data_IF_249079530198
#
_entry.id   IF_249079530198
#
_cell.length_a   1.000
_cell.length_b   1.000
_cell.length_c   1.000
_cell.angle_alpha   90.00
_cell.angle_beta   90.00
_cell.angle_gamma   90.00
#
_symmetry.space_group_name_H-M   'P 1'
#
loop_
_entity.id
_entity.type
_entity.pdbx_description
1 polymer ?
#
# COMPACT_ATOMS: atom_id res chain seq x y z
N UNK A 1 -3.78 15.83 -27.56
CA UNK A 1 -3.75 14.63 -25.90
C UNK A 1 -4.10 15.74 -24.68
N UNK A 2 -5.22 16.26 -25.44
CA UNK A 2 -5.67 17.22 -23.74
C UNK A 2 -6.37 16.62 -22.78
N UNK A 3 -6.62 16.85 -21.95
CA UNK A 3 -7.79 16.04 -20.95
C UNK A 3 -7.98 14.23 -20.36
N UNK A 4 -6.77 13.33 -21.13
CA UNK A 4 -7.19 11.89 -20.76
C UNK A 4 -6.04 11.76 -19.30
N UNK A 5 -7.07 10.89 -18.64
CA UNK A 5 -6.48 10.36 -17.71
C UNK A 5 -5.35 9.36 -17.38
N UNK A 6 -4.15 9.09 -17.11
CA UNK A 6 -3.30 8.31 -17.12
C UNK A 6 -2.50 7.84 -15.61
N UNK A 7 -2.59 6.55 -15.47
CA UNK A 7 -1.70 6.29 -14.55
C UNK A 7 -0.64 5.68 -13.98
N UNK A 8 0.71 6.06 -13.59
CA UNK A 8 1.77 5.84 -13.04
C UNK A 8 2.41 5.06 -12.53
N UNK A 9 3.07 4.03 -11.93
CA UNK A 9 3.15 3.29 -11.54
C UNK A 9 4.22 2.35 -11.62
N UNK A 10 4.18 0.85 -11.32
CA UNK A 10 5.49 -0.01 -11.26
C UNK A 10 5.19 -1.00 -12.28
N UNK A 11 5.82 -2.06 -12.79
CA UNK A 11 5.56 -3.08 -13.95
C UNK A 11 4.63 -3.94 -14.14
N UNK A 12 4.48 -4.06 -12.72
CA UNK A 12 3.34 -5.02 -12.30
C UNK A 12 2.49 -5.43 -11.06
N UNK A 13 1.31 -5.98 -11.08
CA UNK A 13 1.11 -6.12 -9.78
C UNK A 13 1.84 -6.97 -8.63
N UNK A 14 1.31 -6.51 -7.53
CA UNK A 14 2.19 -7.66 -6.38
C UNK A 14 1.27 -7.96 -5.22
N UNK A 15 1.22 -9.24 -4.67
CA UNK A 15 0.52 -9.69 -3.86
C UNK A 15 0.70 -8.78 -2.44
N UNK A 16 0.18 -8.16 -1.78
CA UNK A 16 0.78 -7.02 -0.89
C UNK A 16 1.19 -7.85 0.31
N UNK A 17 0.31 -8.92 0.96
CA UNK A 17 1.36 -9.91 2.01
C UNK A 17 2.35 -10.18 1.46
N UNK A 18 2.54 -10.95 0.35
CA UNK A 18 4.14 -11.25 0.13
C UNK A 18 4.97 -10.39 0.11
N UNK A 19 4.65 -8.93 -0.83
CA UNK A 19 5.08 -8.02 -0.86
C UNK A 19 5.88 -7.44 0.26
N UNK A 20 4.94 -7.17 1.63
CA UNK A 20 5.09 -6.89 2.67
C UNK A 20 6.52 -7.79 3.70
N UNK A 21 6.30 -9.10 3.46
CA UNK A 21 6.84 -10.11 3.95
C UNK A 21 8.17 -9.97 3.24
N UNK A 22 8.53 -9.82 2.14
CA UNK A 22 9.75 -9.59 1.79
C UNK A 22 10.76 -8.47 2.02
N UNK A 23 9.62 -7.46 2.28
CA UNK A 23 10.31 -5.62 2.84
C UNK A 23 11.19 -6.56 4.34
N UNK A 24 10.13 -6.85 5.18
CA UNK A 24 10.88 -7.74 6.48
C UNK A 24 11.63 -8.25 6.62
N UNK A 25 11.59 -9.62 5.63
CA UNK A 25 12.91 -10.88 5.66
C UNK A 25 13.91 -9.81 5.56
N UNK A 26 14.45 -8.81 4.49
CA UNK A 26 15.15 -7.92 4.22
C UNK A 26 16.02 -7.34 5.44
N UNK A 27 14.96 -6.91 6.22
CA UNK A 27 15.67 -6.16 7.90
C UNK A 27 15.94 -7.39 8.19
N UNK A 28 15.90 -8.95 8.53
CA UNK A 28 15.79 -9.90 9.38
C UNK A 28 14.88 -10.20 10.39
N UNK A 29 13.65 -9.11 9.64
CA UNK A 29 12.11 -9.02 10.82
C UNK A 29 11.28 -10.53 10.38
N UNK A 30 10.64 -10.88 11.29
CA UNK A 30 9.72 -11.70 11.52
C UNK A 30 8.80 -11.91 10.22
N UNK A 31 8.13 -12.88 9.58
CA UNK A 31 7.15 -12.69 8.57
C UNK A 31 5.57 -12.55 9.17
N UNK A 32 4.84 -12.18 8.48
CA UNK A 32 3.29 -11.73 9.34
C UNK A 32 2.52 -13.09 8.63
N UNK A 33 2.27 -13.41 9.97
CA UNK A 33 1.50 -14.85 10.03
C UNK A 33 0.01 -14.63 10.05
N UNK A 34 -0.02 -14.14 11.22
CA UNK A 34 -1.79 -13.57 11.23
C UNK A 34 -2.31 -12.71 10.66
N UNK A 35 -3.92 -12.75 10.37
CA UNK A 35 -4.60 -12.36 9.67
C UNK A 35 -5.53 -11.74 10.50
N UNK A 36 -6.15 -10.51 10.26
CA UNK A 36 -7.61 -10.40 10.92
C UNK A 36 -8.44 -10.22 9.63
N UNK A 37 -10.11 -10.78 10.18
CA UNK A 37 -11.12 -10.42 9.37
C UNK A 37 -11.49 -8.57 9.12
N UNK A 38 -11.44 -8.11 7.87
CA UNK A 38 -11.69 -6.67 7.48
C UNK A 38 -12.95 -6.02 8.09
N UNK A 39 -14.36 -7.21 8.83
CA UNK A 39 -15.05 -6.07 9.42
C UNK A 39 -14.46 -5.87 11.11
N UNK A 40 -13.68 -6.61 11.56
CA UNK A 40 -12.97 -6.44 12.95
C UNK A 40 -12.11 -5.26 12.87
N UNK A 41 -10.67 -5.40 11.88
CA UNK A 41 -9.92 -3.93 11.20
C UNK A 41 -11.07 -2.98 11.03
N UNK A 42 -11.89 -2.63 10.57
CA UNK A 42 -12.76 -1.55 9.79
C UNK A 42 -13.25 -1.32 11.44
N UNK A 43 -14.15 -1.73 12.06
CA UNK A 43 -14.37 -1.54 13.40
C UNK A 43 -13.53 -1.21 14.33
N UNK A 44 -12.30 -1.53 13.94
CA UNK A 44 -10.88 -0.88 14.85
C UNK A 44 -11.51 0.54 14.58
N UNK A 45 -10.87 0.79 13.88
CA UNK A 45 -10.87 1.90 13.08
C UNK A 45 -12.04 2.91 13.14
N UNK A 46 -12.93 2.74 13.27
CA UNK A 46 -14.00 3.40 13.37
C UNK A 46 -13.81 3.94 15.09
N UNK A 47 -13.80 2.88 15.67
CA UNK A 47 -13.40 2.90 17.34
C UNK A 47 -12.31 4.42 17.76
N UNK A 48 -11.01 3.80 16.87
CA UNK A 48 -10.05 4.54 17.08
C UNK A 48 -10.27 6.51 16.59
N UNK A 49 -10.87 6.49 15.28
CA UNK A 49 -11.32 7.66 15.00
C UNK A 49 -12.16 8.41 15.91
N UNK A 50 -12.99 7.71 16.77
CA UNK A 50 -14.58 8.42 17.12
C UNK A 50 -13.48 9.09 18.81
N UNK A 51 -12.72 8.36 19.28
CA UNK A 51 -11.91 8.13 20.14
C UNK A 51 -10.81 9.51 20.16
N UNK A 52 -10.20 9.50 19.00
CA UNK A 52 -9.26 10.78 18.85
C UNK A 52 -10.35 11.80 18.70
N UNK A 53 -11.42 11.68 17.79
CA UNK A 53 -12.08 13.11 18.08
C UNK A 53 -13.01 13.52 19.08
N UNK A 54 -12.96 12.55 20.07
CA UNK A 54 -14.14 12.96 21.29
C UNK A 54 -13.22 13.32 22.01
N UNK A 55 -11.72 12.91 21.92
CA UNK A 55 -11.01 13.54 23.39
C UNK A 55 -10.32 14.34 22.61
N UNK A 56 -10.04 15.09 21.39
CA UNK A 56 -9.73 15.98 20.47
C UNK A 56 -8.10 16.13 20.80
N UNK A 57 -7.70 14.36 20.29
CA UNK A 57 -6.48 13.88 20.48
C UNK A 57 -5.47 14.87 19.53
N UNK A 58 -4.21 15.14 19.46
CA UNK A 58 -3.67 15.81 18.30
C UNK A 58 -2.82 14.35 18.07
N UNK A 59 -3.08 14.19 16.53
CA UNK A 59 -2.15 13.25 16.10
C UNK A 59 -3.02 12.24 15.22
N UNK A 60 -3.01 11.22 15.14
CA UNK A 60 -3.67 10.91 13.88
C UNK A 60 -3.55 8.60 14.22
N UNK A 61 -4.81 8.44 14.45
CA UNK A 61 -5.20 7.45 14.73
C UNK A 61 -3.94 6.39 14.25
N UNK A 62 -3.74 5.10 15.27
CA UNK A 62 -2.67 4.02 14.36
C UNK A 62 -3.66 3.33 13.92
N UNK A 63 -5.16 3.41 14.08
CA UNK A 63 -5.39 2.03 12.90
C UNK A 63 -6.97 3.51 12.27
N UNK A 64 -7.47 3.33 11.03
CA UNK A 64 -8.25 4.30 10.66
C UNK A 64 -9.71 2.58 9.81
N UNK A 65 -10.60 3.64 9.10
CA UNK A 65 -11.61 2.66 8.05
C UNK A 65 -10.72 2.72 6.78
N UNK A 66 -9.93 3.81 6.75
CA UNK A 66 -9.15 3.92 5.48
C UNK A 66 -8.00 3.06 5.47
N UNK A 67 -7.21 3.28 6.50
CA UNK A 67 -6.48 1.96 6.43
C UNK A 67 -6.98 0.57 6.68
N UNK A 68 -7.96 0.05 6.93
CA UNK A 68 -8.14 -0.74 6.95
C UNK A 68 -8.75 -1.78 5.66
N UNK A 69 -9.30 -0.51 5.03
CA UNK A 69 -9.77 -1.11 3.60
C UNK A 69 -8.81 -0.87 2.45
N UNK A 70 -7.22 -0.46 2.61
CA UNK A 70 -6.58 -0.44 1.77
C UNK A 70 -5.70 -1.53 1.77
N UNK A 71 -5.77 -2.23 2.83
CA UNK A 71 -4.95 -3.26 3.29
C UNK A 71 -6.09 -4.99 3.15
N UNK A 72 -7.39 -4.77 3.00
CA UNK A 72 -8.29 -5.91 2.62
C UNK A 72 -8.30 -5.67 0.95
N UNK A 73 -8.23 -4.49 0.59
CA UNK A 73 -8.94 -4.48 -1.01
C UNK A 73 -7.70 -4.71 -2.22
N UNK A 74 -8.00 -5.65 -3.00
CA UNK A 74 -6.97 -5.31 -4.11
C UNK A 74 -6.95 -4.16 -5.19
N UNK A 75 -5.83 -3.69 -5.58
CA UNK A 75 -5.58 -2.39 -5.98
C UNK A 75 -4.91 -2.43 -7.02
N UNK A 76 -4.99 -2.42 -8.45
CA UNK A 76 -3.97 -2.09 -9.34
C UNK A 76 -4.76 -1.43 -10.79
N UNK A 77 -3.85 -0.94 -11.75
CA UNK A 77 -4.26 0.36 -12.15
C UNK A 77 -3.43 0.24 -13.50
N UNK A 78 -3.74 -0.02 -14.60
CA UNK A 78 -3.40 -0.34 -16.07
C UNK A 78 -2.38 0.92 -16.72
N UNK A 79 -1.13 0.94 -16.43
CA UNK A 79 -0.64 1.60 -17.09
C UNK A 79 -0.36 1.80 -18.37
N UNK A 80 -0.92 1.02 -19.31
CA UNK A 80 -1.06 0.54 -20.87
C UNK A 80 -0.95 2.18 -21.51
N UNK A 81 -2.13 3.15 -21.21
CA UNK A 81 -1.97 4.47 -22.16
C UNK A 81 -1.22 4.83 -21.54
N UNK A 82 -0.01 5.25 -20.56
CA UNK A 82 1.12 5.74 -19.91
C UNK A 82 1.89 5.29 -21.24
N UNK A 83 2.06 4.03 -21.49
CA UNK A 83 2.96 3.37 -22.07
C UNK A 83 3.05 3.33 -23.66
N UNK A 84 1.73 3.85 -24.09
CA UNK A 84 1.89 4.03 -25.60
C UNK A 84 2.19 4.84 -25.82
N UNK A 85 1.56 5.93 -25.19
CA UNK A 85 1.33 7.56 -25.14
C UNK A 85 2.72 8.31 -25.38
N UNK A 86 3.44 7.84 -24.03
CA UNK A 86 4.41 8.24 -24.12
C UNK A 86 6.06 7.62 -23.57
N UNK A 87 5.47 6.24 -24.28
CA UNK A 87 6.82 5.41 -24.19
C UNK A 87 7.16 4.79 -22.61
N UNK A 88 5.88 5.13 -21.80
CA UNK A 88 6.30 5.56 -20.00
C UNK A 88 6.84 3.58 -19.74
N UNK A 89 7.83 3.22 -19.09
CA UNK A 89 7.96 1.73 -18.45
C UNK A 89 9.20 2.47 -17.49
N UNK A 90 9.17 2.10 -16.21
CA UNK A 90 9.74 2.63 -14.79
C UNK A 90 10.91 1.41 -15.18
N UNK A 91 12.00 3.10 -15.00
CA UNK A 91 13.40 2.44 -14.97
C UNK A 91 14.08 1.30 -13.82
N UNK A 92 13.53 1.36 -12.56
CA UNK A 92 14.04 0.71 -11.95
C UNK A 92 12.74 -0.20 -11.62
N UNK A 93 13.32 -1.68 -11.43
CA UNK A 93 12.23 -2.38 -11.18
C UNK A 93 11.99 -2.54 -9.50
N UNK A 94 10.82 -3.34 -9.25
CA UNK A 94 10.21 -3.45 -7.75
C UNK A 94 11.81 -4.37 -6.85
N UNK A 95 12.23 -5.30 -7.55
CA UNK A 95 13.17 -5.95 -6.74
C UNK A 95 14.62 -4.72 -6.58
N UNK A 96 14.92 -4.29 -7.70
CA UNK A 96 16.15 -3.10 -7.56
C UNK A 96 15.66 -1.90 -6.43
N UNK A 97 14.50 -1.91 -6.59
CA UNK A 97 14.07 -0.25 -5.53
C UNK A 97 13.86 -1.03 -3.99
N UNK A 98 13.68 -2.49 -3.61
CA UNK A 98 13.94 -3.00 -2.50
C UNK A 98 15.13 -3.37 -1.96
N UNK A 99 16.05 -3.46 -2.77
CA UNK A 99 17.59 -4.04 -2.74
C UNK A 99 18.10 -2.54 -2.20
N UNK A 100 17.64 -1.52 -2.97
CA UNK A 100 18.24 -0.41 -2.61
C UNK A 100 17.80 0.57 -1.98
N UNK A 101 16.81 0.65 -0.94
CA UNK A 101 16.10 0.94 0.32
C UNK A 101 16.46 0.51 0.90
N UNK A 102 16.35 -0.81 1.28
CA UNK A 102 16.09 -1.82 2.36
C UNK A 102 17.97 -2.37 2.77
N UNK A 103 18.82 -1.86 1.60
CA UNK A 103 20.31 -2.28 1.81
C UNK A 103 20.94 -1.59 3.12
N UNK A 104 21.09 -1.13 3.94
CA UNK A 104 21.05 -0.52 5.09
C UNK A 104 21.13 -1.21 6.84
#
# INVERSE_FOLDING_TARGET
MAGQAYFIGQERPVVLWDFINEILSRHNLPKITKKVPEAIAFGVGLFCESWYRFFRIKGEPPMTRFVSLQFSRSHYFSHQKANEHFGYKPRISIEQALDLTTGK
#
